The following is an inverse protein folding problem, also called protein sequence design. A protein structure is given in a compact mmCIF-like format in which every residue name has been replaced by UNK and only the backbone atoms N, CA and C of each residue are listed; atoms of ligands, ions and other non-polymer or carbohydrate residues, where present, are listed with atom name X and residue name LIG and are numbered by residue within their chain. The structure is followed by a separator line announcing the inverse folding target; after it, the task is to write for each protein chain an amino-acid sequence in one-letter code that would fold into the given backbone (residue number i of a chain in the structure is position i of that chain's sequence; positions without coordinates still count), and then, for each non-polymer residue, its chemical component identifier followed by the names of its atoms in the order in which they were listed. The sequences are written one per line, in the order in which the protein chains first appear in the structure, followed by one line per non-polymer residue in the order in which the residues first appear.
data_IF_136017063250
#
_entry.id   IF_136017063250
#
_cell.length_a   1.000
_cell.length_b   1.000
_cell.length_c   1.000
_cell.angle_alpha   90.00
_cell.angle_beta   90.00
_cell.angle_gamma   90.00
#
_symmetry.space_group_name_H-M   'P 1'
#
loop_
_entity.id
_entity.type
_entity.pdbx_description
1 polymer ?
#
# COMPACT_ATOMS: atom_id res chain seq x y z
N UNK A 1 -4.27 -10.57 16.26
CA UNK A 1 -4.67 -12.07 15.73
C UNK A 1 -4.46 -13.21 16.17
N UNK A 2 -5.55 -13.91 16.79
CA UNK A 2 -5.11 -15.50 17.12
C UNK A 2 -4.37 -16.05 15.65
N UNK A 3 -3.58 -17.19 16.18
CA UNK A 3 -2.84 -18.60 14.96
C UNK A 3 -4.04 -19.15 14.44
N UNK A 4 -5.27 -19.19 15.27
CA UNK A 4 -5.84 -20.35 14.50
C UNK A 4 -6.75 -19.15 13.50
N UNK A 5 -6.83 -17.94 13.84
CA UNK A 5 -7.83 -17.25 12.34
C UNK A 5 -6.91 -16.71 11.76
N UNK A 6 -5.44 -16.51 12.01
CA UNK A 6 -4.24 -15.81 10.57
C UNK A 6 -4.31 -17.96 9.97
N UNK A 7 -4.42 -18.57 10.62
CA UNK A 7 -4.57 -20.12 9.82
C UNK A 7 -5.58 -20.04 9.01
N UNK A 8 -7.12 -19.68 9.57
CA UNK A 8 -8.52 -19.79 8.62
C UNK A 8 -8.33 -18.45 7.26
N UNK A 9 -7.62 -17.42 7.39
CA UNK A 9 -7.90 -16.58 6.63
C UNK A 9 -6.70 -17.16 5.66
N UNK A 10 -5.40 -17.60 5.58
CA UNK A 10 -4.82 -18.03 4.62
C UNK A 10 -5.25 -19.24 4.50
N UNK A 11 -5.81 -20.20 4.29
CA UNK A 11 -6.63 -20.87 3.93
C UNK A 11 -7.51 -20.52 3.00
N UNK A 12 -8.03 -19.38 3.02
CA UNK A 12 -9.21 -18.88 2.29
C UNK A 12 -8.64 -17.87 1.56
N UNK A 13 -7.47 -17.46 1.57
CA UNK A 13 -6.62 -16.59 0.37
C UNK A 13 -6.14 -17.48 -0.38
N UNK A 14 -5.68 -18.78 -0.04
CA UNK A 14 -5.30 -20.04 -0.92
C UNK A 14 -6.12 -20.65 -1.44
N UNK A 15 -7.36 -20.97 -1.15
CA UNK A 15 -8.73 -21.27 -1.93
C UNK A 15 -8.87 -20.27 -3.03
N UNK A 16 -8.71 -18.95 -2.68
CA UNK A 16 -8.95 -18.38 -3.42
C UNK A 16 -8.05 -17.90 -5.00
N UNK A 17 -7.27 -18.59 -4.53
CA UNK A 17 -5.66 -18.52 -5.30
C UNK A 17 -5.36 -17.10 -5.39
N UNK A 18 -4.76 -16.44 -4.40
CA UNK A 18 -4.56 -15.29 -4.08
C UNK A 18 -3.09 -15.30 -3.63
N UNK A 19 -2.74 -16.69 -2.75
CA UNK A 19 -1.62 -17.14 -2.22
C UNK A 19 -1.48 -18.30 -2.79
N UNK A 20 0.17 -19.06 -2.94
CA UNK A 20 0.51 -20.48 -2.95
C UNK A 20 1.73 -20.55 -1.93
N UNK A 21 0.86 -22.15 -1.54
CA UNK A 21 1.82 -22.37 -0.65
C UNK A 21 2.92 -23.14 -1.58
N UNK A 22 4.54 -22.09 -1.02
CA UNK A 22 6.23 -22.24 -1.82
C UNK A 22 6.77 -23.31 -1.09
N UNK A 23 6.68 -23.78 0.12
CA UNK A 23 7.22 -24.47 0.97
C UNK A 23 6.92 -24.76 2.42
N UNK A 24 7.48 -25.11 3.17
CA UNK A 24 8.15 -25.23 4.92
C UNK A 24 9.40 -25.32 5.17
N UNK A 25 9.17 -24.38 5.91
CA UNK A 25 10.77 -24.68 7.13
C UNK A 25 10.64 -24.88 8.33
N UNK A 26 11.79 -24.84 8.89
CA UNK A 26 12.08 -25.30 10.45
C UNK A 26 12.01 -23.55 11.08
N UNK A 27 11.01 -23.32 11.30
CA UNK A 27 11.05 -21.89 12.74
C UNK A 27 11.88 -21.95 13.32
N UNK A 28 11.83 -20.75 14.73
CA UNK A 28 13.04 -20.61 16.00
C UNK A 28 12.55 -21.44 16.63
N UNK A 29 11.11 -22.73 17.24
CA UNK A 29 10.69 -23.16 18.26
C UNK A 29 11.15 -24.39 17.42
N UNK A 30 11.48 -24.51 16.54
CA UNK A 30 11.45 -26.18 16.03
C UNK A 30 10.14 -26.85 15.44
N UNK A 31 9.50 -25.22 15.18
CA UNK A 31 7.89 -25.78 14.66
C UNK A 31 8.06 -25.85 13.08
N UNK A 32 7.45 -26.40 12.21
CA UNK A 32 7.69 -26.76 10.72
C UNK A 32 6.47 -25.07 10.56
N UNK A 33 6.84 -23.98 9.99
CA UNK A 33 6.51 -22.99 9.28
C UNK A 33 6.38 -23.13 7.77
N UNK A 34 4.89 -22.86 7.36
CA UNK A 34 4.72 -22.65 5.78
C UNK A 34 4.88 -21.08 5.21
N UNK A 35 5.62 -20.77 3.94
CA UNK A 35 5.96 -20.48 3.56
C UNK A 35 5.09 -20.44 2.15
N UNK A 36 4.53 -18.86 2.27
CA UNK A 36 3.31 -18.45 1.14
C UNK A 36 3.46 -17.24 0.00
N UNK A 37 3.72 -17.48 -1.24
CA UNK A 37 4.17 -16.30 -1.89
C UNK A 37 2.45 -15.73 -2.16
N UNK A 38 2.35 -14.60 -2.68
CA UNK A 38 1.60 -13.79 -3.45
C UNK A 38 1.41 -14.59 -4.96
N UNK A 39 0.29 -15.07 -5.56
CA UNK A 39 0.16 -15.11 -6.46
C UNK A 39 0.13 -13.99 -7.45
N UNK A 40 0.38 -14.29 -8.71
CA UNK A 40 0.07 -13.19 -9.73
C UNK A 40 -0.89 -12.30 -10.08
N UNK A 41 -1.87 -13.05 -9.65
CA UNK A 41 -3.48 -12.86 -9.97
C UNK A 41 -3.43 -11.35 -10.12
N UNK A 42 -3.46 -10.94 -10.89
CA UNK A 42 -3.25 -9.50 -11.44
C UNK A 42 -4.67 -8.96 -10.96
N UNK A 43 -6.11 -9.49 -10.86
CA UNK A 43 -7.08 -8.95 -10.36
C UNK A 43 -8.00 -10.08 -10.17
N UNK A 44 -8.46 -9.84 -8.41
CA UNK A 44 -9.43 -11.14 -8.43
C UNK A 44 -10.63 -11.07 -9.68
N UNK A 45 -11.24 -12.54 -9.95
CA UNK A 45 -12.25 -12.42 -10.51
C UNK A 45 -13.16 -11.27 -10.71
N UNK A 46 -13.02 -10.15 -11.15
CA UNK A 46 -14.21 -9.12 -11.08
C UNK A 46 -15.62 -9.82 -11.66
N UNK A 47 -16.00 -10.66 -12.34
CA UNK A 47 -16.90 -11.20 -13.22
C UNK A 47 -18.38 -11.47 -11.67
N UNK A 48 -19.27 -10.02 -12.32
CA UNK A 48 -20.26 -10.25 -10.75
C UNK A 48 -20.36 -8.88 -10.06
N UNK A 49 -19.20 -8.01 -10.25
CA UNK A 49 -18.82 -7.03 -9.35
C UNK A 49 -19.70 -5.81 -9.83
N UNK A 50 -20.26 -4.93 -9.40
CA UNK A 50 -20.40 -3.54 -10.24
C UNK A 50 -19.34 -2.41 -9.67
N UNK A 51 -19.13 -1.54 -10.85
CA UNK A 51 -18.00 -0.89 -10.53
C UNK A 51 -17.69 0.46 -9.83
N UNK A 52 -18.97 0.51 -8.80
CA UNK A 52 -19.50 0.99 -7.49
C UNK A 52 -18.29 0.12 -6.72
N UNK A 53 -18.88 -1.46 -6.48
CA UNK A 53 -18.27 -2.10 -5.52
C UNK A 53 -17.04 -2.51 -5.42
N UNK A 54 -16.43 -2.41 -6.84
CA UNK A 54 -14.56 -2.33 -6.91
C UNK A 54 -14.01 -1.07 -6.66
N UNK A 55 -14.73 -0.25 -6.99
CA UNK A 55 -14.40 1.37 -6.40
C UNK A 55 -14.03 1.44 -5.08
N UNK A 56 -15.38 1.08 -4.24
CA UNK A 56 -15.60 0.95 -2.89
C UNK A 56 -14.42 -0.13 -1.76
N UNK A 57 -14.07 -1.24 -2.80
CA UNK A 57 -13.32 -2.34 -2.53
C UNK A 57 -11.88 -1.60 -2.34
N UNK A 58 -11.48 -1.38 -3.71
CA UNK A 58 -10.19 -1.02 -3.82
C UNK A 58 -9.71 0.57 -3.17
N UNK A 59 -10.86 1.26 -2.75
CA UNK A 59 -10.63 2.52 -1.78
C UNK A 59 -10.53 2.13 -0.48
N UNK A 60 -11.11 1.32 0.40
CA UNK A 60 -11.36 0.91 1.30
C UNK A 60 -9.76 0.01 1.53
N UNK A 61 -9.40 -0.87 0.54
CA UNK A 61 -8.46 -1.62 1.01
C UNK A 61 -6.78 -0.51 1.18
N UNK A 62 -7.01 -0.04 0.01
CA UNK A 62 -6.03 1.19 -0.36
C UNK A 62 -5.73 1.88 1.55
N UNK A 63 -7.19 2.54 1.72
CA UNK A 63 -6.80 3.15 2.56
C UNK A 63 -6.89 2.40 4.19
N UNK A 64 -7.27 1.52 3.83
CA UNK A 64 -6.61 0.61 5.41
C UNK A 64 -5.37 0.23 5.44
N UNK A 65 -4.81 -0.34 4.14
CA UNK A 65 -2.75 -0.14 4.44
C UNK A 65 -2.70 1.03 4.25
N UNK A 66 -2.81 1.96 3.90
CA UNK A 66 -2.24 3.28 4.16
C UNK A 66 -2.07 3.42 6.06
N UNK A 67 -2.92 3.40 6.42
CA UNK A 67 -3.27 3.13 8.13
C UNK A 67 -2.33 2.05 8.26
N UNK A 68 -2.25 1.13 8.31
CA UNK A 68 -1.55 0.47 8.68
C UNK A 68 -0.16 0.50 8.50
N UNK A 69 0.61 0.82 7.49
CA UNK A 69 1.77 1.26 7.29
C UNK A 69 2.16 2.64 7.99
N UNK A 70 1.75 3.18 7.99
CA UNK A 70 1.65 4.70 8.39
C UNK A 70 1.69 4.57 10.14
N UNK A 71 1.03 3.67 10.70
CA UNK A 71 1.23 2.76 12.20
C UNK A 71 2.68 2.30 12.57
N UNK A 72 3.17 1.42 11.81
CA UNK A 72 4.25 0.85 11.66
C UNK A 72 5.18 1.78 11.52
N UNK A 73 5.43 2.86 10.36
CA UNK A 73 5.61 3.95 10.56
C UNK A 73 6.24 4.54 11.55
N UNK A 74 5.08 4.79 12.50
CA UNK A 74 4.93 5.70 12.95
C UNK A 74 5.66 5.15 14.65
N UNK A 75 5.57 3.76 14.82
CA UNK A 75 6.34 3.15 15.89
C UNK A 75 8.13 3.33 15.41
N UNK A 76 8.36 3.04 14.39
CA UNK A 76 9.84 2.89 13.72
C UNK A 76 10.48 4.40 14.14
N UNK A 77 9.40 5.70 13.97
CA UNK A 77 9.77 6.78 13.95
C UNK A 77 9.96 7.25 15.46
N UNK A 78 9.29 6.94 16.40
CA UNK A 78 9.22 6.97 17.96
C UNK A 78 10.46 6.21 18.35
N UNK A 79 10.77 4.83 17.91
CA UNK A 79 12.06 4.38 18.38
C UNK A 79 13.52 4.50 18.05
N UNK A 80 13.50 5.27 16.38
CA UNK A 80 14.46 5.76 15.85
C UNK A 80 14.49 6.82 15.13
N UNK A 81 14.46 8.15 15.53
CA UNK A 81 13.58 9.40 14.38
C UNK A 81 14.62 9.34 12.89
N UNK A 82 15.92 9.06 13.54
CA UNK A 82 17.27 9.72 12.68
C UNK A 82 17.71 8.59 11.52
N UNK A 83 17.68 7.16 11.94
CA UNK A 83 17.19 6.34 10.80
C UNK A 83 16.42 6.33 9.98
N UNK A 84 15.30 6.16 10.95
CA UNK A 84 13.58 6.44 9.90
C UNK A 84 12.43 7.38 9.58
N UNK A 85 13.77 8.17 9.24
CA UNK A 85 13.02 9.58 8.39
C UNK A 85 11.96 9.05 7.82
N UNK A 86 11.02 10.11 7.38
CA UNK A 86 10.12 9.75 6.63
C UNK A 86 9.28 11.15 5.75
N UNK A 87 9.12 10.78 4.15
CA UNK A 87 8.58 12.02 3.65
C UNK A 87 6.95 11.83 3.83
N UNK A 88 6.39 13.16 4.46
CA UNK A 88 5.01 12.93 4.46
C UNK A 88 4.83 14.38 4.07
N UNK A 89 3.87 14.67 3.31
CA UNK A 89 3.59 16.51 2.21
C UNK A 89 2.02 16.24 1.70
N UNK A 90 0.89 16.92 1.97
CA UNK A 90 0.14 17.43 0.67
C UNK A 90 0.37 17.92 0.65
N UNK A 91 -0.14 18.20 -1.15
CA UNK A 91 0.05 19.55 -1.87
C UNK A 91 -1.33 19.74 -2.83
N UNK A 92 -1.54 21.07 -2.48
CA UNK A 92 -2.78 21.47 -3.19
C UNK A 92 -2.34 22.12 -4.53
N UNK A 93 -2.25 21.69 -5.87
CA UNK A 93 -2.53 22.12 -7.31
C UNK A 93 -3.97 22.37 -8.08
N UNK A 94 -3.80 23.32 -8.49
CA UNK A 94 -4.67 24.01 -9.81
C UNK A 94 -3.97 23.20 -11.10
N UNK A 95 -4.91 22.38 -11.73
CA UNK A 95 -4.14 21.64 -12.90
C UNK A 95 -5.87 21.20 -13.76
N UNK A 96 -5.45 21.13 -15.04
CA UNK A 96 -6.51 21.11 -15.98
C UNK A 96 -6.80 19.31 -16.13
N UNK A 97 -7.59 18.45 -16.84
CA UNK A 97 -7.87 17.48 -16.92
C UNK A 97 -6.78 17.04 -17.69
N UNK A 98 -6.13 17.38 -18.14
CA UNK A 98 -5.09 16.94 -19.22
C UNK A 98 -3.92 16.87 -18.92
N UNK A 99 -3.61 18.06 -17.65
CA UNK A 99 -2.06 17.92 -16.58
C UNK A 99 -2.60 16.79 -15.72
N UNK A 100 -3.88 16.58 -15.25
CA UNK A 100 -4.09 15.57 -13.96
C UNK A 100 -3.57 14.36 -14.34
N UNK A 101 -3.48 13.82 -15.60
CA UNK A 101 -3.61 12.80 -16.56
C UNK A 101 -1.90 12.59 -16.80
N UNK A 102 -1.39 13.28 -17.39
CA UNK A 102 -0.06 13.44 -17.73
C UNK A 102 0.94 13.31 -16.60
N UNK A 103 0.70 13.80 -15.06
CA UNK A 103 1.02 14.14 -14.04
C UNK A 103 0.53 12.48 -13.20
N UNK A 104 -0.55 11.86 -13.26
CA UNK A 104 -1.03 10.28 -13.19
C UNK A 104 0.13 9.67 -14.00
N UNK A 105 0.55 9.69 -15.09
CA UNK A 105 1.10 8.77 -15.72
C UNK A 105 2.74 8.74 -15.65
N UNK A 106 3.22 10.20 -15.00
CA UNK A 106 4.84 10.92 -15.14
C UNK A 106 4.57 9.54 -13.24
N UNK A 107 4.14 9.88 -12.42
CA UNK A 107 4.32 9.52 -11.40
C UNK A 107 3.85 7.76 -11.30
N UNK A 108 3.10 7.36 -11.71
CA UNK A 108 2.81 5.71 -12.15
C UNK A 108 4.25 5.23 -12.72
N UNK A 109 4.60 5.99 -13.93
CA UNK A 109 5.61 5.16 -14.07
C UNK A 109 7.06 5.91 -13.26
N UNK A 110 7.52 6.71 -12.50
CA UNK A 110 8.71 6.93 -11.77
C UNK A 110 8.38 5.32 -10.54
N UNK A 111 7.17 4.89 -9.97
CA UNK A 111 7.01 4.24 -8.87
C UNK A 111 7.38 3.11 -9.87
N UNK A 112 6.65 2.42 -10.78
CA UNK A 112 6.85 1.55 -11.57
C UNK A 112 8.33 1.11 -11.65
N UNK A 113 8.87 2.27 -12.21
CA UNK A 113 10.49 1.99 -13.00
C UNK A 113 11.72 1.78 -11.60
N UNK A 114 10.74 2.58 -10.24
CA UNK A 114 11.47 2.28 -8.81
C UNK A 114 11.34 0.39 -8.49
N UNK A 115 10.07 0.26 -8.93
CA UNK A 115 9.72 -0.99 -8.07
C UNK A 115 10.37 -2.39 -8.92
N UNK A 116 10.63 -1.94 -9.98
CA UNK A 116 11.20 -3.14 -11.09
C UNK A 116 12.89 -3.25 -11.03
N UNK A 117 13.43 -1.89 -10.73
CA UNK A 117 14.75 -2.10 -10.13
C UNK A 117 14.92 -2.40 -9.10
N UNK A 118 14.01 -2.53 -8.13
CA UNK A 118 14.21 -2.82 -6.78
C UNK A 118 13.30 -4.24 -6.20
N UNK A 119 12.99 -4.86 -7.10
CA UNK A 119 12.15 -5.96 -7.27
C UNK A 119 12.91 -7.45 -6.04
N UNK A 120 14.05 -7.48 -6.23
CA UNK A 120 15.02 -8.65 -5.69
C UNK A 120 15.42 -7.62 -4.64
N UNK A 121 15.28 -8.64 -3.13
CA UNK A 121 15.65 -8.18 -2.15
C UNK A 121 17.10 -8.45 -1.82
N UNK A 122 18.45 -7.46 -1.63
CA UNK A 122 19.65 -7.49 -1.30
C UNK A 122 20.09 -8.08 0.13
N UNK A 123 21.36 -8.34 0.65
CA UNK A 123 21.37 -8.34 1.81
C UNK A 123 21.15 -7.31 2.59
N UNK A 124 21.48 -6.10 2.42
CA UNK A 124 21.26 -4.74 3.03
C UNK A 124 20.06 -3.95 2.60
N UNK A 125 18.88 -4.29 1.93
CA UNK A 125 18.04 -3.92 1.32
C UNK A 125 17.03 -4.05 2.36
N UNK A 126 16.07 -2.69 2.93
CA UNK A 126 15.00 -2.55 3.32
C UNK A 126 13.69 -2.59 3.12
N UNK A 127 12.82 -3.15 3.40
CA UNK A 127 11.24 -3.46 3.10
C UNK A 127 10.55 -1.61 2.94
N UNK A 128 10.29 -1.01 1.91
CA UNK A 128 9.88 0.03 1.93
C UNK A 128 8.52 0.15 0.78
N UNK A 129 7.03 0.71 1.89
CA UNK A 129 5.93 0.50 1.26
C UNK A 129 6.20 2.03 0.38
N UNK A 130 5.87 1.94 -0.63
CA UNK A 130 5.62 3.43 -1.34
C UNK A 130 3.82 3.63 -1.19
N UNK A 131 3.12 4.31 -0.55
CA UNK A 131 1.54 4.66 -0.59
C UNK A 131 1.32 6.27 -1.48
N UNK A 132 1.02 6.34 -2.53
CA UNK A 132 0.48 7.90 -3.03
C UNK A 132 -1.76 7.44 -2.82
N UNK A 133 -1.54 8.84 -3.37
CA UNK A 133 -3.24 9.17 -3.50
C UNK A 133 -3.32 10.52 -4.53
N UNK A 134 -3.95 10.56 -5.81
CA UNK A 134 -4.04 11.88 -6.30
C UNK A 134 -5.62 11.61 -6.28
N UNK A 135 -6.61 12.51 -4.96
CA UNK A 135 -7.74 12.63 -5.46
C UNK A 135 -8.45 14.01 -5.94
N UNK A 136 -9.45 14.08 -6.62
CA UNK A 136 -10.04 15.48 -7.08
C UNK A 136 -10.66 16.15 -5.66
N UNK A 137 -10.51 17.21 -5.58
CA UNK A 137 -10.74 17.68 -4.20
C UNK A 137 -12.05 18.59 -4.75
N UNK A 138 -13.05 18.72 -3.76
CA UNK A 138 -14.47 19.84 -3.73
C UNK A 138 -14.24 20.84 -2.97
N UNK A 139 -14.56 21.62 -3.32
CA UNK A 139 -14.32 23.29 -2.89
C UNK A 139 -14.15 23.52 -1.35
N UNK A 140 -15.02 22.65 -0.92
CA UNK A 140 -15.05 22.39 0.94
C UNK A 140 -13.71 21.58 1.25
N UNK A 141 -13.01 21.20 0.99
CA UNK A 141 -12.29 20.06 1.21
C UNK A 141 -10.43 21.02 1.00
N UNK A 142 -10.56 21.73 -0.32
CA UNK A 142 -9.39 22.64 -1.01
C UNK A 142 -9.53 23.71 0.19
N UNK A 143 -10.74 24.46 0.34
CA UNK A 143 -10.48 25.50 1.15
C UNK A 143 -9.80 25.10 2.61
N UNK A 144 -10.17 24.05 3.12
CA UNK A 144 -10.02 23.21 4.36
C UNK A 144 -8.27 23.00 4.46
N UNK A 145 -8.06 22.50 3.77
CA UNK A 145 -6.70 21.76 3.17
C UNK A 145 -5.33 23.34 2.74
N UNK A 146 -5.86 24.44 2.22
CA UNK A 146 -5.00 25.50 1.68
C UNK A 146 -5.03 26.21 3.01
N UNK A 147 -6.13 26.70 3.81
CA UNK A 147 -5.48 27.25 5.36
C UNK A 147 -4.61 26.86 5.96
N UNK A 148 -4.63 24.85 5.88
CA UNK A 148 -3.26 24.33 6.36
C UNK A 148 -1.95 25.17 5.75
N UNK A 149 -2.16 25.03 4.40
CA UNK A 149 -0.67 25.52 3.92
C UNK A 149 -0.38 27.16 4.27
N UNK A 150 -1.40 27.88 4.20
CA UNK A 150 -1.22 28.99 4.31
C UNK A 150 -0.59 29.41 5.95
N UNK A 151 -0.71 28.54 7.18
CA UNK A 151 -0.18 28.21 8.00
C UNK A 151 0.78 28.13 8.24
N UNK A 152 1.81 27.63 7.36
CA UNK A 152 3.27 26.94 7.20
C UNK A 152 4.42 27.79 6.78
N UNK A 153 3.92 28.66 5.95
CA UNK A 153 4.36 29.60 4.50
C UNK A 153 4.08 31.11 5.74
#
# INVERSE_FOLDING_TARGET
MSNASVHFHMKQLEKAGLVKLEGTRLGSNSVMEKLYSGSSVTNPDESGLTDLEKSEFYLSYTLDSIHELHREGEQLIRSDWKKNRFIVGTYGVYANEGEIREFKNKLFKLIDDFHKSHSEASKDAKPIAITFGIVPSKAAAWLSTQKVFDMLS
#
